data_IF_801841593239
#
_entry.id   IF_801841593239
#
_cell.length_a   1.000
_cell.length_b   1.000
_cell.length_c   1.000
_cell.angle_alpha   90.00
_cell.angle_beta   90.00
_cell.angle_gamma   90.00
#
_symmetry.space_group_name_H-M   'P 1'
#
loop_
_entity.id
_entity.type
_entity.pdbx_description
1 polymer ?
#
# COMPACT_ATOMS: atom_id res chain seq x y z
N UNK A 1 11.30 -3.23 -26.82
CA UNK A 1 9.97 -3.93 -26.24
C UNK A 1 9.95 -3.42 -24.85
N UNK A 2 9.60 -2.28 -24.43
CA UNK A 2 9.29 -1.67 -23.06
C UNK A 2 8.53 -2.20 -22.33
N UNK A 3 8.83 -2.52 -20.66
CA UNK A 3 8.12 -3.15 -19.69
C UNK A 3 6.73 -2.29 -19.53
N UNK A 4 5.55 -2.09 -20.84
CA UNK A 4 4.10 -1.84 -20.06
C UNK A 4 3.73 -2.75 -18.94
N UNK A 5 3.45 -2.29 -18.05
CA UNK A 5 2.04 -2.46 -17.20
C UNK A 5 1.82 -1.74 -15.95
N UNK A 6 1.58 -0.44 -15.99
CA UNK A 6 0.94 0.59 -15.27
C UNK A 6 -0.14 0.93 -15.53
N UNK A 7 -1.36 1.29 -14.69
CA UNK A 7 -2.33 1.85 -15.24
C UNK A 7 -3.83 1.62 -15.56
N UNK A 8 -4.08 0.06 -15.01
CA UNK A 8 -5.31 -0.44 -14.63
C UNK A 8 -6.00 -1.13 -13.32
N UNK A 9 -4.82 -1.02 -13.01
CA UNK A 9 -5.45 -1.13 -11.42
C UNK A 9 -6.17 -0.66 -10.57
N UNK A 10 -6.51 0.91 -10.88
CA UNK A 10 -7.23 1.73 -9.76
C UNK A 10 -8.98 1.04 -9.45
N UNK A 11 -9.46 0.74 -10.67
CA UNK A 11 -10.88 0.76 -10.76
C UNK A 11 -11.29 -0.88 -10.57
N UNK A 12 -10.47 -1.49 -10.19
CA UNK A 12 -11.05 -2.77 -9.74
C UNK A 12 -10.56 -3.56 -8.45
N UNK A 13 -9.61 -2.57 -7.47
CA UNK A 13 -9.03 -3.80 -6.30
C UNK A 13 -9.71 -3.42 -5.50
N UNK A 14 -10.26 -2.88 -5.18
CA UNK A 14 -11.85 -2.16 -4.52
C UNK A 14 -13.02 -3.19 -4.34
N UNK A 15 -12.77 -4.30 -5.44
CA UNK A 15 -14.07 -4.89 -5.52
C UNK A 15 -13.55 -7.00 -5.26
N UNK A 16 -14.12 -7.48 -4.36
CA UNK A 16 -14.12 -8.42 -3.88
C UNK A 16 -13.93 -9.40 -4.91
N UNK A 17 -13.11 -10.33 -5.50
CA UNK A 17 -12.72 -11.44 -6.84
C UNK A 17 -13.68 -12.64 -6.86
N UNK A 18 -14.62 -12.50 -5.14
CA UNK A 18 -15.41 -13.95 -4.98
C UNK A 18 -16.82 -13.01 -5.28
N UNK A 19 -16.86 -12.07 -4.34
CA UNK A 19 -18.38 -11.67 -4.67
C UNK A 19 -18.74 -10.34 -5.58
N UNK A 20 -17.89 -9.77 -6.02
CA UNK A 20 -17.40 -8.67 -7.33
C UNK A 20 -18.09 -7.48 -6.49
N UNK A 21 -18.37 -7.95 -4.95
CA UNK A 21 -18.94 -6.56 -4.50
C UNK A 21 -17.93 -5.29 -3.89
N UNK A 22 -18.18 -4.50 -3.82
CA UNK A 22 -17.49 -3.57 -3.33
C UNK A 22 -16.85 -4.04 -1.61
N UNK A 23 -15.52 -4.00 -1.56
CA UNK A 23 -14.90 -3.94 -0.09
C UNK A 23 -15.23 -2.62 0.84
N UNK A 24 -15.34 -3.27 1.86
CA UNK A 24 -14.95 -1.78 2.59
C UNK A 24 -13.46 -1.90 3.64
N UNK A 25 -13.32 -0.52 3.28
CA UNK A 25 -11.77 -0.17 4.05
C UNK A 25 -12.40 -0.20 5.72
N UNK A 26 -11.21 -1.63 6.34
CA UNK A 26 -11.59 -1.23 7.44
C UNK A 26 -10.43 -0.68 8.40
N UNK A 27 -9.15 -0.28 7.88
CA UNK A 27 -8.17 0.32 8.21
C UNK A 27 -7.01 0.99 7.36
N UNK A 28 -6.67 2.63 7.84
CA UNK A 28 -6.35 2.75 6.52
C UNK A 28 -4.97 3.75 7.64
N UNK A 29 -3.59 3.33 7.29
CA UNK A 29 -2.79 3.98 8.35
C UNK A 29 -1.46 4.00 6.93
N UNK A 30 -0.64 5.15 7.57
CA UNK A 30 0.64 6.24 6.63
C UNK A 30 1.53 5.44 7.45
N UNK A 31 2.84 5.41 6.76
CA UNK A 31 3.80 4.53 7.43
C UNK A 31 5.21 5.35 6.25
N UNK A 32 6.22 5.33 6.68
CA UNK A 32 7.70 5.61 5.65
C UNK A 32 8.46 4.79 5.49
N UNK A 33 9.09 4.39 4.21
CA UNK A 33 9.90 3.26 4.08
C UNK A 33 11.32 3.86 4.20
N UNK A 34 11.74 3.64 4.54
CA UNK A 34 13.76 3.80 4.60
C UNK A 34 14.70 4.20 3.66
N UNK A 35 13.74 4.19 2.27
CA UNK A 35 14.33 4.11 1.28
C UNK A 35 14.40 5.85 0.76
N UNK A 36 15.46 6.27 -0.13
CA UNK A 36 15.77 7.92 -0.46
C UNK A 36 15.41 7.82 -1.71
N UNK A 37 15.20 8.70 -2.79
CA UNK A 37 14.60 9.45 -4.00
C UNK A 37 16.10 8.74 -4.65
N UNK A 38 15.96 8.26 -5.94
CA UNK A 38 16.96 7.81 -6.43
C UNK A 38 17.15 6.07 -6.30
N UNK A 39 16.89 5.87 -5.04
CA UNK A 39 17.54 4.27 -4.43
C UNK A 39 16.37 3.69 -4.38
N UNK A 40 15.23 3.67 -4.97
CA UNK A 40 14.14 2.76 -4.77
C UNK A 40 14.26 1.72 -5.32
N UNK A 41 13.85 0.59 -4.43
CA UNK A 41 14.34 -0.65 -4.37
C UNK A 41 12.33 -1.24 -4.27
N UNK A 42 12.27 -1.70 -5.29
CA UNK A 42 10.94 -2.49 -5.58
C UNK A 42 10.44 -3.95 -5.02
N UNK A 43 10.24 -4.37 -3.56
CA UNK A 43 10.11 -5.08 -3.10
C UNK A 43 8.64 -6.30 -3.24
N UNK A 44 8.69 -7.18 -3.58
CA UNK A 44 7.38 -8.20 -4.00
C UNK A 44 7.21 -8.85 -2.39
N UNK A 45 8.12 -9.09 -1.47
CA UNK A 45 7.95 -10.24 0.04
C UNK A 45 7.31 -8.72 0.69
N UNK A 46 6.16 -9.21 1.20
CA UNK A 46 5.21 -8.98 2.23
C UNK A 46 6.11 -8.63 3.92
N UNK A 47 6.90 -9.79 3.93
CA UNK A 47 8.09 -9.89 5.20
C UNK A 47 8.85 -8.38 5.11
N UNK A 48 9.20 -7.92 3.60
CA UNK A 48 10.50 -6.76 3.55
C UNK A 48 9.28 -5.55 4.51
N UNK A 49 8.37 -5.13 3.61
CA UNK A 49 7.37 -3.92 4.50
C UNK A 49 7.15 -4.27 5.62
N UNK A 50 7.04 -5.59 6.16
CA UNK A 50 7.05 -5.70 7.76
C UNK A 50 7.77 -5.22 8.94
N UNK A 51 8.84 -5.44 8.25
CA UNK A 51 10.05 -4.83 9.36
C UNK A 51 10.64 -3.38 8.53
N UNK A 52 10.12 -2.89 7.65
CA UNK A 52 10.98 -1.96 7.24
C UNK A 52 9.95 -0.67 7.60
N UNK A 53 8.66 -1.11 7.22
CA UNK A 53 7.83 0.27 7.60
C UNK A 53 7.59 0.89 8.99
N UNK A 54 7.75 2.17 8.73
CA UNK A 54 7.72 2.71 10.30
C UNK A 54 6.16 3.55 9.99
N UNK A 55 5.62 3.56 11.14
CA UNK A 55 4.75 4.42 11.40
C UNK A 55 4.56 5.87 11.42
N UNK A 56 3.60 6.02 10.77
CA UNK A 56 3.66 8.06 11.34
C UNK A 56 2.41 8.48 10.54
N UNK A 57 2.60 9.37 11.83
CA UNK A 57 0.98 9.90 12.50
C UNK A 57 0.05 10.64 11.42
N UNK A 58 1.69 11.67 10.26
CA UNK A 58 0.97 12.54 9.27
C UNK A 58 1.87 12.80 8.12
N UNK A 59 1.44 12.95 6.87
CA UNK A 59 2.55 12.96 5.87
C UNK A 59 3.35 14.07 6.03
N UNK A 60 3.13 15.58 6.72
CA UNK A 60 4.40 16.44 7.43
C UNK A 60 4.98 15.65 8.22
N UNK A 61 5.49 14.33 8.93
CA UNK A 61 6.53 14.26 9.51
C UNK A 61 7.43 13.69 8.52
N UNK A 62 7.30 12.87 7.52
CA UNK A 62 8.08 12.42 5.99
C UNK A 62 8.98 13.19 5.67
N UNK A 63 10.20 12.82 5.94
CA UNK A 63 11.40 13.42 5.25
C UNK A 63 11.03 14.17 4.26
N UNK A 64 11.82 15.33 3.51
CA UNK A 64 11.73 15.12 1.89
C UNK A 64 12.65 13.94 1.42
N UNK A 65 12.27 13.99 0.60
CA UNK A 65 13.08 12.38 -0.56
C UNK A 65 13.16 11.58 0.15
N UNK A 66 12.04 11.05 1.21
CA UNK A 66 11.65 9.77 1.76
C UNK A 66 10.03 8.89 1.12
N UNK A 67 10.61 7.87 1.10
CA UNK A 67 8.93 7.08 0.14
C UNK A 67 8.06 7.08 1.29
N UNK A 68 6.81 7.60 0.69
CA UNK A 68 5.52 7.23 1.90
C UNK A 68 5.17 6.00 1.82
N UNK A 69 4.44 5.41 2.27
CA UNK A 69 3.83 4.30 2.38
C UNK A 69 2.55 3.90 2.90
N UNK A 70 1.33 4.28 2.03
CA UNK A 70 0.03 4.21 2.37
C UNK A 70 -0.70 2.49 2.53
N UNK A 71 -0.99 2.13 3.63
CA UNK A 71 -1.19 0.96 4.12
C UNK A 71 -2.85 0.69 4.04
N UNK A 72 -3.63 0.22 3.17
CA UNK A 72 -4.96 0.09 3.19
C UNK A 72 -5.61 -1.36 3.47
N UNK A 73 -6.50 -1.60 4.80
CA UNK A 73 -7.05 -2.71 4.50
C UNK A 73 -8.40 -2.63 4.34
N UNK A 74 -8.45 -3.60 3.49
CA UNK A 74 -10.15 -4.28 3.10
C UNK A 74 -10.84 -4.92 3.53
N UNK A 75 -12.44 -5.24 3.71
CA UNK A 75 -12.83 -6.71 4.19
C UNK A 75 -13.98 -6.71 2.97
N UNK A 76 -13.96 -7.45 2.82
CA UNK A 76 -15.65 -7.82 2.37
C UNK A 76 -16.40 -8.17 3.12
N UNK A 77 -17.80 -7.10 2.63
CA UNK A 77 -19.11 -7.68 4.19
C UNK A 77 -19.97 -8.77 3.59
N UNK A 78 -19.56 -9.43 2.65
CA UNK A 78 -19.78 -10.49 2.14
C UNK A 78 -19.55 -12.23 2.78
N UNK A 79 -18.53 -12.16 1.91
CA UNK A 79 -17.92 -13.47 2.17
C UNK A 79 -16.64 -13.20 3.48
N UNK A 80 -15.96 -11.96 4.34
CA UNK A 80 -15.58 -11.76 5.11
C UNK A 80 -14.03 -11.75 4.54
N UNK A 81 -14.00 -11.86 3.20
CA UNK A 81 -12.24 -11.85 2.60
C UNK A 81 -11.45 -10.45 2.66
N UNK A 82 -10.24 -10.68 3.30
CA UNK A 82 -9.71 -9.35 3.73
C UNK A 82 -8.32 -9.74 2.70
N UNK A 83 -8.10 -8.16 1.90
CA UNK A 83 -6.81 -7.28 1.79
C UNK A 83 -6.30 -6.40 1.98
N UNK A 84 -4.65 -6.65 1.61
CA UNK A 84 -4.38 -5.06 1.87
C UNK A 84 -3.44 -4.58 1.18
N UNK A 85 -3.67 -3.63 0.79
CA UNK A 85 -3.44 -2.53 -0.09
C UNK A 85 -1.63 -1.90 0.56
N UNK A 86 -0.41 -2.02 -0.40
CA UNK A 86 0.32 -0.85 -0.04
C UNK A 86 0.40 0.12 -1.33
N UNK A 87 0.19 1.24 -1.06
CA UNK A 87 0.60 2.20 -2.09
C UNK A 87 1.69 3.25 -1.74
N UNK A 88 2.46 2.90 -2.50
CA UNK A 88 4.15 3.45 -2.42
C UNK A 88 4.30 5.21 -2.99
N UNK A 89 4.25 5.94 -2.55
CA UNK A 89 4.46 7.19 -3.31
C UNK A 89 5.76 7.68 -2.49
N UNK A 90 6.31 9.05 -3.58
CA UNK A 90 7.60 9.95 -3.19
C UNK A 90 6.21 11.18 -2.90
N UNK A 91 6.39 11.59 -1.42
CA UNK A 91 5.63 12.84 -1.32
C UNK A 91 6.42 14.38 -2.02
N UNK A 92 5.89 14.33 -2.90
CA UNK A 92 6.71 15.56 -3.64
C UNK A 92 5.52 16.99 -3.40
N UNK A 93 6.22 18.00 -2.73
CA UNK A 93 5.26 19.29 -2.48
C UNK A 93 3.65 19.46 -2.70
N UNK A 94 3.31 19.26 -4.63
CA UNK A 94 2.52 19.64 -4.61
C UNK A 94 1.87 18.61 -5.55
N UNK A 95 2.54 16.97 -5.91
CA UNK A 95 2.32 16.04 -6.31
C UNK A 95 2.84 14.99 -5.72
N UNK A 96 1.96 14.07 -5.19
CA UNK A 96 2.38 12.41 -4.67
C UNK A 96 2.99 11.99 -6.22
N UNK A 97 4.23 11.46 -6.43
CA UNK A 97 4.68 10.67 -7.40
C UNK A 97 4.62 9.39 -7.07
N UNK A 98 3.36 8.50 -7.47
CA UNK A 98 3.09 7.35 -7.18
C UNK A 98 4.63 5.85 -7.57
N UNK A 99 5.02 5.57 -7.05
CA UNK A 99 6.07 4.41 -7.36
C UNK A 99 5.04 3.18 -7.82
N UNK A 100 5.02 2.63 -7.04
CA UNK A 100 4.17 0.92 -6.91
C UNK A 100 3.04 0.91 -6.11
N UNK A 101 2.15 -0.31 -6.75
CA UNK A 101 0.86 -0.51 -5.71
C UNK A 101 1.12 -2.06 -5.23
N UNK A 102 0.94 -2.53 -4.12
CA UNK A 102 0.84 -3.75 -3.99
C UNK A 102 -0.22 -4.38 -3.77
N UNK A 103 -1.09 -5.17 -4.15
CA UNK A 103 -2.22 -5.86 -2.94
C UNK A 103 -2.11 -7.16 -2.65
N UNK A 104 -1.93 -7.35 -1.51
CA UNK A 104 -1.80 -8.67 -0.66
C UNK A 104 -3.52 -9.19 -0.31
N UNK A 105 -3.38 -10.29 -0.51
CA UNK A 105 -5.31 -10.95 -0.76
C UNK A 105 -4.71 -12.20 0.05
N UNK A 106 -3.68 -12.69 0.52
CA UNK A 106 -3.60 -13.90 0.96
C UNK A 106 -3.65 -13.88 2.89
N UNK A 107 -3.38 -12.75 3.20
CA UNK A 107 -3.88 -12.18 4.44
C UNK A 107 -2.14 -11.81 5.11
N UNK A 108 -1.30 -12.29 4.22
CA UNK A 108 0.29 -12.12 4.55
C UNK A 108 0.24 -10.69 5.60
N UNK A 109 -0.36 -9.91 5.43
CA UNK A 109 -0.87 -8.70 5.81
C UNK A 109 -1.02 -8.01 6.90
N UNK A 110 -1.95 -9.28 7.18
CA UNK A 110 -3.10 -8.92 8.79
C UNK A 110 -2.96 -8.36 9.15
N UNK A 111 -1.97 -9.35 9.85
CA UNK A 111 -1.08 -9.07 10.91
C UNK A 111 -0.50 -7.77 11.38
N UNK A 112 0.09 -7.03 10.62
CA UNK A 112 0.74 -5.87 10.57
C UNK A 112 -0.05 -4.72 11.01
N UNK A 113 -0.95 -4.82 10.70
CA UNK A 113 -2.13 -3.85 10.98
C UNK A 113 -2.71 -4.08 12.25
N UNK A 114 -2.87 -5.47 12.76
CA UNK A 114 -3.09 -5.42 14.34
C UNK A 114 -2.14 -5.16 15.44
N UNK A 115 -1.29 -4.79 14.76
CA UNK A 115 0.28 -4.46 15.82
C UNK A 115 0.40 -3.57 16.15
N UNK A 116 -0.06 -2.16 15.12
CA UNK A 116 0.77 -1.14 14.82
C UNK A 116 -0.74 -0.07 15.78
#
# INVERSE_FOLDING_TARGET
>A
MGPLRAIQSIFHDDWCKKCKTPMEVRARKLYTLPMTVGNYCAHKDAAYYKQNLRPVADRSQILPGIYACEVIAYRCPECGHSAVKLLIYLPVRDQNQQEDVYLFENGEMDDFLRRS
#
